data_IF_631948314175
#
_entry.id   IF_631948314175
#
_cell.length_a   1.000
_cell.length_b   1.000
_cell.length_c   1.000
_cell.angle_alpha   90.00
_cell.angle_beta   90.00
_cell.angle_gamma   90.00
#
_symmetry.space_group_name_H-M   'P 1'
#
loop_
_entity.id
_entity.type
_entity.pdbx_description
1 polymer ?
#
# COMPACT_ATOMS: atom_id res chain seq x y z
N UNK A 1 -7.97 -35.14 -33.82
CA UNK A 1 -7.49 -34.03 -32.18
C UNK A 1 -8.19 -32.90 -32.22
N UNK A 2 -8.55 -32.50 -30.97
CA UNK A 2 -9.30 -31.92 -30.44
C UNK A 2 -8.57 -30.83 -29.77
N UNK A 3 -7.94 -29.64 -30.38
CA UNK A 3 -7.20 -28.39 -29.89
C UNK A 3 -7.59 -27.90 -28.76
N UNK A 4 -6.81 -28.44 -27.89
CA UNK A 4 -6.75 -27.56 -26.28
C UNK A 4 -6.65 -26.10 -26.37
N UNK A 5 -7.26 -25.58 -26.00
CA UNK A 5 -7.08 -24.12 -25.85
C UNK A 5 -6.34 -23.52 -25.14
N UNK A 6 -5.39 -23.21 -25.73
CA UNK A 6 -4.01 -22.57 -24.92
C UNK A 6 -4.77 -21.10 -23.90
N UNK A 7 -5.13 -20.91 -24.04
CA UNK A 7 -6.31 -20.23 -23.15
C UNK A 7 -6.34 -20.99 -21.39
N UNK A 8 -7.15 -21.64 -21.79
CA UNK A 8 -7.81 -22.50 -20.81
C UNK A 8 -6.32 -23.16 -19.57
N UNK A 9 -5.12 -23.51 -20.29
CA UNK A 9 -3.91 -24.55 -19.76
C UNK A 9 -3.56 -22.91 -18.82
N UNK A 10 -3.38 -22.07 -19.26
CA UNK A 10 -2.30 -20.40 -18.78
C UNK A 10 -3.32 -20.31 -17.79
N UNK A 11 -4.55 -20.43 -17.26
CA UNK A 11 -5.23 -20.16 -16.88
C UNK A 11 -5.42 -21.08 -15.20
N UNK A 12 -4.94 -22.51 -15.81
CA UNK A 12 -4.71 -23.24 -14.96
C UNK A 12 -3.22 -23.64 -13.90
N UNK A 13 -2.00 -22.80 -14.61
CA UNK A 13 -0.92 -22.68 -14.12
C UNK A 13 -0.51 -21.37 -13.67
N UNK A 14 -1.87 -19.80 -13.59
CA UNK A 14 -1.10 -18.90 -13.16
C UNK A 14 -0.75 -19.11 -11.94
N UNK A 15 0.15 -18.41 -11.29
CA UNK A 15 0.41 -18.77 -10.16
C UNK A 15 -0.65 -17.26 -8.91
N UNK A 16 -1.00 -17.90 -7.96
CA UNK A 16 -1.94 -17.37 -7.25
C UNK A 16 -1.17 -15.77 -6.81
N UNK A 17 -2.45 -14.44 -6.86
CA UNK A 17 -1.75 -13.28 -6.40
C UNK A 17 -0.85 -13.43 -5.38
N UNK A 18 -0.07 -12.72 -5.29
CA UNK A 18 1.02 -12.30 -4.08
C UNK A 18 -0.26 -11.57 -3.14
N UNK A 19 -0.19 -12.34 -1.97
CA UNK A 19 -0.66 -11.55 -0.37
C UNK A 19 0.57 -11.60 0.67
N UNK A 20 0.20 -9.98 1.46
CA UNK A 20 0.82 -9.89 2.36
C UNK A 20 0.17 -9.68 3.46
N UNK A 21 0.55 -10.14 5.11
CA UNK A 21 0.30 -9.45 6.05
C UNK A 21 0.73 -8.54 6.33
N UNK A 22 -0.07 -6.86 6.73
CA UNK A 22 0.51 -6.00 7.26
C UNK A 22 0.61 -6.07 8.90
N UNK A 23 1.20 -6.41 9.45
CA UNK A 23 0.85 -6.94 10.83
C UNK A 23 1.73 -5.40 11.80
N UNK A 24 0.26 -4.72 12.66
CA UNK A 24 0.56 -3.25 13.07
C UNK A 24 0.35 -3.78 14.80
N UNK A 25 0.45 -2.63 15.76
CA UNK A 25 0.37 -2.66 16.87
C UNK A 25 -1.13 -2.88 17.58
N UNK A 26 -2.12 -2.85 16.18
CA UNK A 26 -3.36 -2.65 16.95
C UNK A 26 -4.28 -3.57 15.51
N UNK A 27 -3.58 -4.12 14.94
CA UNK A 27 -3.84 -5.60 14.26
C UNK A 27 -3.39 -6.25 13.38
N UNK A 28 -4.03 -6.97 11.84
CA UNK A 28 -3.41 -7.34 10.79
C UNK A 28 -4.51 -7.07 10.06
N UNK A 29 -3.58 -6.71 8.41
CA UNK A 29 -4.27 -6.47 7.63
C UNK A 29 -3.64 -7.79 6.67
N UNK A 30 -4.65 -7.82 5.53
CA UNK A 30 -4.24 -9.04 4.62
C UNK A 30 -4.51 -8.38 3.45
N UNK A 31 -3.17 -8.05 2.53
CA UNK A 31 -3.73 -7.49 1.01
C UNK A 31 -3.13 -8.05 -0.02
N UNK A 32 -4.11 -8.72 -1.04
CA UNK A 32 -3.90 -9.43 -2.05
C UNK A 32 -3.31 -8.16 -3.28
N UNK A 33 -1.91 -8.39 -3.52
CA UNK A 33 -1.68 -7.58 -4.49
C UNK A 33 -1.75 -7.44 -5.91
N UNK A 34 -2.16 -6.68 -7.04
CA UNK A 34 -2.15 -7.22 -8.59
C UNK A 34 -1.04 -7.03 -9.57
N UNK A 35 0.01 -8.00 -9.59
CA UNK A 35 1.29 -7.95 -10.60
C UNK A 35 0.61 -7.55 -11.99
N UNK A 36 -0.31 -8.44 -12.24
CA UNK A 36 -0.51 -8.06 -13.88
C UNK A 36 -1.16 -6.58 -14.30
N UNK A 37 -1.48 -5.65 -12.99
CA UNK A 37 -2.23 -4.60 -13.51
C UNK A 37 -1.13 -3.61 -12.96
N UNK A 38 -0.02 -3.55 -12.16
CA UNK A 38 0.96 -2.92 -11.21
C UNK A 38 2.45 -3.58 -11.23
N UNK A 39 2.78 -4.28 -12.42
CA UNK A 39 4.12 -5.50 -12.03
C UNK A 39 5.37 -4.69 -11.13
N UNK A 40 5.50 -3.38 -11.89
CA UNK A 40 6.78 -2.59 -11.24
C UNK A 40 6.30 -1.74 -9.73
N UNK A 41 5.27 -1.86 -9.06
CA UNK A 41 4.62 -1.19 -8.03
C UNK A 41 4.54 -2.47 -7.34
N UNK A 42 4.29 -3.45 -7.64
CA UNK A 42 4.32 -4.50 -7.01
C UNK A 42 5.43 -5.38 -6.65
N UNK A 43 6.49 -5.48 -7.55
CA UNK A 43 7.44 -5.98 -7.24
C UNK A 43 8.86 -5.12 -6.51
N UNK A 44 8.27 -3.71 -6.48
CA UNK A 44 8.64 -2.75 -5.62
C UNK A 44 8.27 -2.86 -4.05
N UNK A 45 7.27 -2.73 -3.55
CA UNK A 45 6.56 -3.25 -2.53
C UNK A 45 7.11 -4.52 -1.86
N UNK A 46 7.41 -5.42 -3.12
CA UNK A 46 7.62 -6.96 -2.52
C UNK A 46 9.40 -6.70 -1.90
N UNK A 47 9.89 -5.68 -2.44
CA UNK A 47 11.44 -5.82 -2.24
C UNK A 47 11.59 -5.14 -1.44
N UNK A 48 11.01 -4.41 -0.80
CA UNK A 48 10.85 -3.52 0.65
C UNK A 48 10.54 -5.02 1.62
N UNK A 49 9.44 -5.67 1.16
CA UNK A 49 8.63 -6.57 2.05
C UNK A 49 9.91 -7.55 2.25
N UNK A 50 10.50 -8.04 1.61
CA UNK A 50 11.10 -9.27 2.13
C UNK A 50 12.64 -9.16 2.04
N UNK A 51 12.86 -7.51 2.22
CA UNK A 51 14.27 -6.87 3.08
C UNK A 51 13.98 -6.31 4.67
N UNK A 52 12.48 -6.94 5.24
CA UNK A 52 12.13 -6.43 6.43
C UNK A 52 11.92 -4.70 6.98
N UNK A 53 12.14 -3.80 5.92
CA UNK A 53 12.12 -2.77 5.79
C UNK A 53 10.80 -1.73 6.39
N UNK A 54 9.95 -2.17 5.81
CA UNK A 54 8.85 -1.89 6.91
C UNK A 54 8.65 -1.93 8.30
N UNK A 55 9.13 -2.97 9.06
CA UNK A 55 9.27 -3.53 10.14
C UNK A 55 9.87 -2.35 11.40
N UNK A 56 8.94 -1.70 12.00
CA UNK A 56 9.10 -0.52 12.96
C UNK A 56 9.10 0.65 12.41
N UNK A 57 8.64 0.50 11.10
CA UNK A 57 7.84 1.83 10.54
C UNK A 57 6.36 2.25 11.22
N UNK A 58 5.80 3.30 10.35
CA UNK A 58 4.56 3.64 11.39
C UNK A 58 3.77 3.76 10.26
N UNK A 59 2.27 4.18 10.30
CA UNK A 59 0.98 4.86 9.86
C UNK A 59 1.49 6.64 10.48
N UNK A 60 2.20 7.37 9.90
CA UNK A 60 2.88 8.83 10.20
C UNK A 60 1.65 9.58 9.57
N UNK A 61 0.82 9.23 8.43
CA UNK A 61 -0.31 10.15 8.45
C UNK A 61 -1.63 9.64 8.14
N UNK A 62 -2.45 10.26 9.07
CA UNK A 62 -3.97 9.28 8.59
C UNK A 62 -4.90 10.53 8.92
N UNK A 63 -5.94 10.27 7.86
CA UNK A 63 -7.13 11.03 7.89
C UNK A 63 -8.40 10.36 7.49
N UNK A 64 -9.22 10.17 8.50
CA UNK A 64 -10.42 9.94 8.89
C UNK A 64 -11.26 9.72 7.45
N UNK A 65 -11.63 10.45 6.81
CA UNK A 65 -11.92 10.62 5.63
C UNK A 65 -11.40 10.70 4.64
N UNK A 66 -10.43 10.05 4.14
CA UNK A 66 -10.10 9.58 3.05
C UNK A 66 -9.01 8.59 2.92
N UNK A 67 -7.73 8.24 3.83
CA UNK A 67 -6.71 7.47 4.00
C UNK A 67 -5.61 7.14 4.98
N UNK A 68 -5.54 6.14 5.32
CA UNK A 68 -4.25 6.34 6.05
C UNK A 68 -2.65 6.10 5.13
N UNK A 69 -1.41 6.27 5.92
CA UNK A 69 -0.14 6.27 5.12
C UNK A 69 0.64 6.23 6.00
N UNK A 70 1.78 5.10 5.33
CA UNK A 70 3.07 4.60 6.07
C UNK A 70 3.82 4.00 5.12
N UNK A 71 4.53 3.46 6.42
CA UNK A 71 5.50 3.09 5.24
C UNK A 71 7.21 3.86 4.96
N UNK A 72 7.22 4.65 5.48
CA UNK A 72 8.36 5.45 5.50
C UNK A 72 9.45 6.19 6.34
N UNK A 73 8.71 6.65 7.50
CA UNK A 73 9.01 7.03 9.22
C UNK A 73 9.32 5.60 10.10
N UNK A 74 10.55 5.86 11.14
CA UNK A 74 9.98 5.60 12.52
C UNK A 74 9.07 6.25 13.65
N UNK A 75 9.24 5.69 14.45
CA UNK A 75 7.91 6.19 15.55
C UNK A 75 9.18 7.53 15.76
N UNK A 76 10.19 7.99 15.76
CA UNK A 76 10.54 9.20 15.98
C UNK A 76 10.47 10.06 14.99
N UNK A 77 9.81 9.54 14.14
CA UNK A 77 9.76 10.79 12.80
C UNK A 77 11.11 10.94 11.68
N UNK A 78 11.74 10.46 11.82
CA UNK A 78 13.12 9.79 11.07
C UNK A 78 12.51 9.15 9.61
N UNK A 79 12.62 9.77 8.81
CA UNK A 79 12.65 9.58 6.86
C UNK A 79 13.39 8.65 6.64
N UNK A 80 13.35 6.84 6.76
CA UNK A 80 14.07 6.03 6.16
C UNK A 80 14.64 6.11 5.21
N UNK A 81 16.11 5.58 4.56
CA UNK A 81 16.69 5.63 3.09
C UNK A 81 16.11 4.93 2.32
N UNK A 82 15.79 4.96 1.50
CA UNK A 82 15.11 4.18 -0.07
C UNK A 82 15.82 3.67 -0.82
N UNK A 83 15.34 2.32 -1.71
CA UNK A 83 15.97 2.05 -2.87
C UNK A 83 15.43 3.63 -3.92
N UNK A 84 16.12 3.41 -5.07
CA UNK A 84 15.70 4.58 -6.37
C UNK A 84 13.96 4.97 -6.78
N UNK A 85 13.40 5.99 -7.01
CA UNK A 85 12.11 5.64 -7.39
C UNK A 85 11.83 4.88 -8.22
N UNK A 86 10.34 4.56 -8.41
CA UNK A 86 9.48 3.93 -9.38
C UNK A 86 9.31 4.61 -10.57
N UNK A 87 8.67 4.35 -11.44
CA UNK A 87 8.01 4.70 -12.81
C UNK A 87 6.42 4.53 -12.02
N UNK A 88 5.87 5.67 -12.63
CA UNK A 88 4.01 5.24 -12.08
C UNK A 88 3.40 4.81 -13.07
N UNK A 89 2.59 3.56 -12.23
CA UNK A 89 1.48 2.82 -13.47
C UNK A 89 0.00 3.53 -13.06
N UNK A 90 0.01 3.97 -13.56
CA UNK A 90 -1.24 4.63 -13.22
C UNK A 90 -1.99 4.42 -15.04
N UNK A 91 -3.60 3.94 -14.91
CA UNK A 91 -4.34 4.06 -16.03
C UNK A 91 -4.49 2.36 -16.17
N UNK A 92 -4.25 2.02 -15.54
CA UNK A 92 -3.74 0.28 -15.17
C UNK A 92 -5.53 -0.63 -15.01
N UNK A 93 -6.22 0.23 -15.09
CA UNK A 93 -8.07 -0.41 -14.54
C UNK A 93 -8.22 -0.15 -13.16
N UNK A 94 -7.31 -0.29 -12.23
CA UNK A 94 -7.62 0.05 -10.82
C UNK A 94 -7.82 1.25 -10.52
N UNK A 95 -8.89 1.50 -9.29
CA UNK A 95 -9.48 3.02 -9.09
C UNK A 95 -8.99 2.93 -7.21
N UNK A 96 -8.94 3.65 -6.62
CA UNK A 96 -8.52 4.66 -5.58
C UNK A 96 -9.97 4.25 -4.54
N UNK A 97 -10.27 2.90 -4.44
CA UNK A 97 -11.58 3.08 -4.44
C UNK A 97 -11.48 2.15 -2.56
N UNK A 98 -12.50 3.00 -1.71
CA UNK A 98 -12.27 2.34 -0.49
C UNK A 98 -11.64 0.55 -0.08
N UNK A 99 -10.81 0.31 0.66
CA UNK A 99 -10.15 -1.08 0.85
C UNK A 99 -8.77 -1.05 -0.17
N UNK A 100 -8.78 -0.02 -1.20
CA UNK A 100 -7.43 -0.54 -2.36
C UNK A 100 -6.09 0.39 -1.30
N UNK A 101 -5.01 -0.43 -1.80
CA UNK A 101 -3.44 0.04 -1.28
C UNK A 101 -2.75 0.68 -2.95
N UNK A 102 -2.23 1.92 -2.76
CA UNK A 102 -1.92 2.41 -3.68
C UNK A 102 -0.53 3.54 -3.22
N UNK A 103 0.62 3.30 -3.78
CA UNK A 103 1.41 4.36 -3.84
C UNK A 103 1.77 5.92 -3.52
N UNK A 104 1.97 6.59 -2.33
CA UNK A 104 2.20 7.85 -2.35
C UNK A 104 3.27 8.20 -2.80
N UNK A 105 3.65 9.29 -2.99
CA UNK A 105 5.01 9.89 -4.07
C UNK A 105 4.88 11.62 -4.22
N UNK A 106 5.88 12.14 -4.06
CA UNK A 106 5.74 13.48 -4.21
C UNK A 106 5.11 14.14 -5.37
N UNK A 107 5.33 15.29 -5.57
CA UNK A 107 4.49 15.98 -7.22
C UNK A 107 5.40 15.55 -8.48
N UNK A 108 6.03 15.04 -8.02
CA UNK A 108 7.01 14.41 -9.52
C UNK A 108 6.04 12.63 -9.73
N UNK A 109 6.25 12.63 -10.85
CA UNK A 109 5.21 11.45 -11.31
C UNK A 109 5.69 10.49 -10.86
N UNK A 110 7.29 10.13 -11.13
CA UNK A 110 8.16 9.02 -11.15
C UNK A 110 9.18 8.93 -10.13
N UNK A 111 8.29 9.44 -8.36
CA UNK A 111 8.71 9.40 -7.34
C UNK A 111 8.44 8.33 -6.22
N UNK A 112 7.46 7.68 -6.86
CA UNK A 112 7.38 6.61 -5.46
C UNK A 112 8.24 5.95 -4.89
N UNK A 113 8.51 5.37 -4.25
CA UNK A 113 9.98 4.63 -2.94
C UNK A 113 9.25 3.92 -2.20
N UNK A 114 9.03 3.74 -0.81
CA UNK A 114 8.17 2.66 -0.22
C UNK A 114 6.97 3.28 0.62
N UNK A 115 6.68 4.55 0.94
CA UNK A 115 5.68 4.62 1.36
C UNK A 115 4.40 4.60 0.61
N UNK A 116 3.20 3.88 1.32
CA UNK A 116 1.70 3.54 0.74
C UNK A 116 0.84 3.97 1.20
N UNK A 117 -0.50 3.92 0.94
CA UNK A 117 -1.58 4.27 1.74
C UNK A 117 -2.92 3.48 1.07
N UNK A 118 -3.87 3.25 2.42
CA UNK A 118 -4.79 2.84 2.41
C UNK A 118 -6.00 3.29 2.31
N UNK A 119 -6.80 3.77 1.26
CA UNK A 119 -8.07 4.38 1.26
C UNK A 119 -8.82 4.00 2.07
N UNK A 120 -9.44 5.03 3.01
CA UNK A 120 -10.72 4.86 3.51
C UNK A 120 -12.40 4.55 3.07
N UNK A 121 -12.13 5.50 2.27
CA UNK A 121 -13.07 6.16 1.38
C UNK A 121 -12.77 5.98 0.17
N UNK A 122 -14.28 5.75 -0.86
CA UNK A 122 -13.95 6.56 -2.37
C UNK A 122 -13.05 7.46 -2.58
N UNK A 123 -12.34 7.31 -3.11
CA UNK A 123 -11.47 8.31 -3.52
C UNK A 123 -10.80 8.75 -5.16
N UNK A 124 -12.21 8.77 -5.40
CA UNK A 124 -11.93 8.10 -7.59
C UNK A 124 -10.95 9.45 -7.95
N UNK A 125 -10.94 10.98 -7.34
CA UNK A 125 -10.43 12.02 -7.92
C UNK A 125 -8.89 12.00 -7.72
N UNK A 126 -8.03 10.80 -6.81
CA UNK A 126 -6.58 10.10 -6.65
C UNK A 126 -6.48 9.46 -7.96
N UNK A 127 -6.98 9.15 -8.65
CA UNK A 127 -7.39 8.34 -10.46
C UNK A 127 -6.48 9.28 -11.08
N UNK A 128 -6.45 10.52 -10.99
CA UNK A 128 -5.65 11.62 -12.13
C UNK A 128 -5.59 13.03 -11.61
N UNK A 129 -5.49 13.38 -9.96
CA UNK A 129 -5.25 13.93 -9.57
C UNK A 129 -3.65 14.15 -9.76
N UNK A 130 -3.14 15.21 -10.09
CA UNK A 130 -1.50 15.37 -10.34
C UNK A 130 -0.95 14.59 -11.26
N UNK A 131 -1.55 13.82 -11.99
CA UNK A 131 -1.22 12.57 -12.91
C UNK A 131 -1.25 10.94 -12.43
N UNK A 132 -2.46 11.13 -11.23
CA UNK A 132 -2.63 10.05 -10.30
C UNK A 132 -1.60 9.35 -9.48
N UNK A 133 -2.40 8.08 -8.56
CA UNK A 133 -1.59 7.71 -7.77
C UNK A 133 -1.75 5.87 -8.46
N UNK A 134 -1.40 5.32 -8.17
CA UNK A 134 -1.07 3.85 -8.58
C UNK A 134 -1.50 2.50 -8.08
N UNK A 135 -2.44 2.79 -7.87
CA UNK A 135 -3.25 1.51 -6.96
C UNK A 135 -2.38 0.11 -7.70
N UNK A 136 -2.47 -0.93 -6.56
CA UNK A 136 -1.19 -2.06 -7.04
C UNK A 136 -2.29 -3.20 -6.23
N UNK A 137 -3.00 -3.07 -5.17
CA UNK A 137 -3.92 -4.36 -4.53
C UNK A 137 -4.85 -3.91 -3.58
N UNK A 138 -5.38 -4.58 -2.74
CA UNK A 138 -6.48 -4.68 -2.04
C UNK A 138 -6.52 -5.19 -0.95
N UNK A 139 -7.04 -4.80 0.19
CA UNK A 139 -7.29 -5.06 0.81
C UNK A 139 -8.62 -6.38 1.49
N UNK A 140 -8.14 -7.59 1.81
CA UNK A 140 -9.20 -8.74 1.40
C UNK A 140 -9.29 -9.08 3.00
N UNK A 141 -8.85 -8.70 4.04
CA UNK A 141 -9.16 -9.25 5.50
C UNK A 141 -8.43 -8.07 6.47
N UNK A 142 -9.16 -7.76 7.47
CA UNK A 142 -8.80 -6.71 8.02
C UNK A 142 -8.82 -5.38 8.20
N UNK A 143 -10.29 -5.06 7.26
CA UNK A 143 -10.60 -3.42 7.33
C UNK A 143 -11.26 -3.19 8.46
N UNK A 144 -11.71 -3.71 9.23
CA UNK A 144 -11.96 -3.56 10.31
C UNK A 144 -11.03 -2.87 11.54
N UNK A 145 -9.47 -3.56 10.72
CA UNK A 145 -8.18 -2.57 11.48
C UNK A 145 -8.17 -1.59 11.08
N UNK A 146 -8.03 -1.30 9.52
CA UNK A 146 -8.06 -0.20 9.01
C UNK A 146 -8.46 1.42 9.36
N UNK A 147 -10.17 0.52 9.76
CA UNK A 147 -11.04 1.83 10.57
C UNK A 147 -10.72 2.21 11.83
N UNK A 148 -9.86 0.82 12.65
CA UNK A 148 -9.72 1.13 13.99
C UNK A 148 -8.21 2.43 14.17
N UNK A 149 -7.96 1.88 12.77
CA UNK A 149 -6.62 3.04 12.59
C UNK A 149 -7.09 4.73 12.33
N UNK A 150 -8.05 5.01 11.45
CA UNK A 150 -9.09 5.92 10.68
C UNK A 150 -9.07 6.87 11.87
N UNK A 151 -9.23 6.21 13.31
CA UNK A 151 -10.35 7.23 13.41
C UNK A 151 -9.35 6.80 15.24
N UNK A 152 -8.18 7.07 14.91
CA UNK A 152 -6.99 7.45 16.18
C UNK A 152 -7.27 8.86 16.29
N UNK A 153 -6.85 9.76 17.63
CA UNK A 153 -6.11 10.54 17.25
C UNK A 153 -5.03 10.97 16.83
N UNK A 154 -4.90 12.62 16.18
CA UNK A 154 -3.59 12.81 15.64
C UNK A 154 -3.34 13.96 16.04
N UNK A 155 -1.93 14.47 15.76
CA UNK A 155 -1.74 15.34 15.93
C UNK A 155 -0.65 16.21 14.97
N UNK A 156 0.50 17.35 15.52
CA UNK A 156 1.54 17.60 14.17
C UNK A 156 2.23 17.22 15.25
N UNK A 157 3.73 16.19 14.79
CA UNK A 157 5.04 16.36 15.21
C UNK A 157 6.28 16.48 13.94
N UNK A 158 7.04 16.94 14.36
CA UNK A 158 8.05 17.13 13.70
C UNK A 158 7.93 17.75 12.35
N UNK A 159 7.09 19.06 12.24
CA UNK A 159 6.34 19.82 10.79
C UNK A 159 5.22 18.76 10.11
N UNK A 160 5.25 17.73 10.48
CA UNK A 160 3.94 16.61 10.04
C UNK A 160 2.63 16.74 10.62
N UNK A 161 1.62 17.39 9.85
CA UNK A 161 0.72 17.19 10.81
C UNK A 161 -0.16 15.64 10.39
N UNK A 162 -1.25 15.32 10.91
CA UNK A 162 -2.06 14.17 11.20
C UNK A 162 -1.56 13.25 11.36
N UNK A 163 -0.48 13.16 11.75
CA UNK A 163 0.59 12.03 12.79
C UNK A 163 -0.11 11.45 14.02
N UNK A 164 -0.55 9.99 14.18
CA UNK A 164 -1.44 9.67 15.07
C UNK A 164 -0.55 10.25 16.48
N UNK A 165 -1.76 10.41 17.96
CA UNK A 165 -0.58 10.57 19.12
C UNK A 165 -0.03 9.43 19.84
N UNK A 166 -1.00 8.29 19.73
CA UNK A 166 0.23 7.06 20.05
C UNK A 166 0.01 6.38 18.26
N UNK A 167 1.65 6.26 18.59
CA UNK A 167 2.01 5.53 17.00
C UNK A 167 1.39 4.04 17.14
N UNK A 168 1.19 4.51 15.39
CA UNK A 168 0.22 2.76 15.14
C UNK A 168 1.78 2.54 14.43
N UNK A 169 2.72 1.21 14.66
CA UNK A 169 3.65 0.91 14.52
C UNK A 169 2.86 -0.66 13.50
N UNK A 170 4.24 -0.57 12.37
CA UNK A 170 3.85 -1.78 11.51
C UNK A 170 4.96 -2.43 12.33
N UNK A 171 4.55 -3.55 12.76
CA UNK A 171 5.99 -4.82 13.22
C UNK A 171 6.62 -5.49 12.16
N UNK A 172 5.90 -5.79 11.33
CA UNK A 172 6.28 -6.17 10.17
C UNK A 172 5.23 -6.16 8.76
N UNK A 173 6.03 -6.57 7.63
CA UNK A 173 5.32 -7.11 6.35
C UNK A 173 6.25 -8.05 5.59
N UNK A 174 4.84 -8.99 6.41
CA UNK A 174 5.28 -10.62 5.58
C UNK A 174 4.70 -10.91 4.41
N UNK A 175 5.15 -12.13 3.54
CA UNK A 175 4.81 -12.75 2.60
C UNK A 175 3.28 -13.82 3.26
N UNK A 176 2.10 -14.27 2.80
CA UNK A 176 1.16 -15.51 3.21
C UNK A 176 1.43 -16.22 2.39
N UNK A 177 1.75 -15.72 1.36
CA UNK A 177 1.81 -16.70 -0.10
C UNK A 177 2.65 -16.55 -1.28
#
# INVERSE_FOLDING_TARGET
MIGVNDSQFDLRNAAPAPQVSINTSVGNVIVELNPSKAPITVANFLRYTDVGFYSNKIFHRVISNFMIQGGGFTVDMIQASTYAPIQLEVNNGLSNVRGTIAMARTSVLNSATSQFFINVVDNVFLDTSGGGYAVFGQVISGMDIVDKIKVVSTTTKSGYADVPVTPIIITSVTRVN
#
